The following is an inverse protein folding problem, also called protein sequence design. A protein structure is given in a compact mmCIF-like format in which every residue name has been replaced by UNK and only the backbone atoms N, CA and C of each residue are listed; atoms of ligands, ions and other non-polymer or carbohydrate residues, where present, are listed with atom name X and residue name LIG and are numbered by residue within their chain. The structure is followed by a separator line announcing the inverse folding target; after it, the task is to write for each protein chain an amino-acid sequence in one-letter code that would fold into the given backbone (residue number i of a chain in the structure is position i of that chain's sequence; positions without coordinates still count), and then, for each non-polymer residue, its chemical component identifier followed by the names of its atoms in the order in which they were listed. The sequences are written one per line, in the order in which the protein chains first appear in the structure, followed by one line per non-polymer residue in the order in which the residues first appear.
data_IF_890076549897
#
_entry.id   IF_890076549897
#
_cell.length_a   1.000
_cell.length_b   1.000
_cell.length_c   1.000
_cell.angle_alpha   90.00
_cell.angle_beta   90.00
_cell.angle_gamma   90.00
#
_symmetry.space_group_name_H-M   'P 1'
#
loop_
_entity.id
_entity.type
_entity.pdbx_description
1 polymer ?
#
# COMPACT_ATOMS: atom_id res chain seq x y z
N UNK A 1 -22.94 20.30 -11.94
CA UNK A 1 -21.29 19.81 -11.39
C UNK A 1 -21.18 19.93 -9.84
N UNK A 2 -20.82 19.00 -9.17
CA UNK A 2 -20.59 19.01 -8.04
C UNK A 2 -19.44 19.68 -7.74
N UNK A 3 -19.42 20.75 -7.18
CA UNK A 3 -17.40 21.30 -6.43
C UNK A 3 -17.40 20.47 -5.69
N UNK A 4 -16.63 19.08 -5.60
CA UNK A 4 -16.39 18.32 -4.73
C UNK A 4 -15.18 18.85 -3.93
N UNK A 5 -15.01 19.26 -1.91
CA UNK A 5 -13.80 20.02 -2.41
C UNK A 5 -12.86 19.44 -1.94
N UNK A 6 -11.80 20.10 -1.97
CA UNK A 6 -10.44 19.50 -2.79
C UNK A 6 -10.26 18.70 -1.47
N UNK A 7 -9.46 17.50 -1.55
CA UNK A 7 -8.62 16.69 0.10
C UNK A 7 -7.54 17.76 0.39
N UNK A 8 -7.63 17.83 1.57
CA UNK A 8 -6.40 18.86 2.34
C UNK A 8 -6.05 18.06 3.64
N UNK A 9 -4.52 17.93 3.85
CA UNK A 9 -3.73 17.53 5.30
C UNK A 9 -3.32 19.11 5.57
N UNK A 10 -3.38 19.52 7.13
CA UNK A 10 -2.34 20.32 7.61
C UNK A 10 -1.52 19.77 8.32
N UNK A 11 0.03 20.04 7.75
CA UNK A 11 1.19 19.34 8.64
C UNK A 11 1.36 20.81 9.81
N UNK A 12 2.36 20.20 11.07
CA UNK A 12 2.42 20.81 12.32
C UNK A 12 1.32 22.18 12.79
N UNK A 13 0.14 21.46 12.73
CA UNK A 13 -1.42 22.09 13.31
C UNK A 13 -0.32 22.34 15.07
N UNK A 14 -0.78 24.44 15.26
CA UNK A 14 -0.35 24.83 16.48
C UNK A 14 -1.13 23.56 17.35
N UNK A 15 -2.04 23.07 17.18
CA UNK A 15 -2.34 22.31 18.23
C UNK A 15 -2.26 20.36 18.36
N UNK A 16 -1.43 20.04 17.58
CA UNK A 16 -0.76 19.26 17.62
C UNK A 16 -1.67 17.62 17.12
N UNK A 17 -2.43 18.28 16.63
CA UNK A 17 -3.56 17.72 15.49
C UNK A 17 -3.61 17.29 14.26
N UNK A 18 -3.81 16.57 13.58
CA UNK A 18 -3.79 16.07 12.04
C UNK A 18 -5.55 16.79 11.69
N UNK A 19 -5.41 17.92 10.75
CA UNK A 19 -6.76 18.28 10.27
C UNK A 19 -6.57 18.25 8.79
N UNK A 20 -7.62 17.78 8.16
CA UNK A 20 -7.76 17.39 6.61
C UNK A 20 -8.87 16.51 6.80
N UNK A 21 -8.86 16.28 5.32
CA UNK A 21 -10.02 14.97 4.62
C UNK A 21 -9.36 13.47 5.10
N UNK A 22 -10.49 13.05 5.90
CA UNK A 22 -10.50 11.41 6.03
C UNK A 22 -9.60 10.59 5.17
N UNK A 23 -9.20 10.59 4.06
CA UNK A 23 -8.02 10.00 3.61
C UNK A 23 -6.90 10.54 3.47
N UNK A 24 -6.76 11.53 3.68
CA UNK A 24 -5.24 12.49 3.57
C UNK A 24 -4.95 11.83 5.04
N UNK A 25 -5.71 12.66 6.62
CA UNK A 25 -5.60 12.07 7.69
C UNK A 25 -4.86 10.63 8.15
N UNK A 26 -5.89 9.22 7.07
CA UNK A 26 -5.09 8.33 6.73
C UNK A 26 -3.96 7.69 6.88
N UNK A 27 -3.65 8.28 5.46
CA UNK A 27 -2.25 8.41 5.27
C UNK A 27 -1.22 9.06 5.88
N UNK A 28 -1.09 10.34 6.52
CA UNK A 28 -0.60 10.55 7.44
C UNK A 28 -0.04 9.58 8.51
N UNK A 29 -1.53 9.21 9.27
CA UNK A 29 -1.35 8.74 10.58
C UNK A 29 -0.39 7.34 10.12
N UNK A 30 -0.80 6.48 8.71
CA UNK A 30 -0.37 5.18 8.61
C UNK A 30 1.43 5.40 7.91
N UNK A 31 1.71 6.56 7.44
CA UNK A 31 2.80 7.07 6.92
C UNK A 31 3.90 6.95 8.78
N UNK A 32 3.12 8.08 9.65
CA UNK A 32 3.88 7.85 11.20
C UNK A 32 3.64 6.70 12.02
N UNK A 33 2.75 5.87 12.15
CA UNK A 33 3.25 4.50 12.25
C UNK A 33 4.08 3.78 12.29
N UNK A 34 4.60 3.56 10.50
CA UNK A 34 5.65 2.91 9.51
C UNK A 34 6.86 3.57 9.83
N UNK A 35 7.30 4.45 9.89
CA UNK A 35 8.29 5.60 9.77
C UNK A 35 8.46 6.01 10.61
N UNK A 36 7.74 6.48 11.78
CA UNK A 36 7.80 7.42 13.23
C UNK A 36 7.35 8.65 12.81
N UNK A 37 7.82 9.28 11.62
CA UNK A 37 7.08 10.48 10.93
C UNK A 37 6.15 10.64 9.56
N UNK A 38 5.57 11.79 9.62
CA UNK A 38 5.03 12.22 7.87
C UNK A 38 5.79 12.23 6.75
N UNK A 39 6.30 11.39 6.40
CA UNK A 39 6.82 10.87 5.08
C UNK A 39 5.79 11.86 3.75
N UNK A 40 6.32 12.76 2.90
CA UNK A 40 5.67 13.01 1.55
C UNK A 40 5.28 12.40 1.00
N UNK A 41 6.21 11.11 0.62
CA UNK A 41 6.17 10.12 -0.30
C UNK A 41 5.08 9.39 0.31
N UNK A 42 4.20 9.39 1.01
CA UNK A 42 3.23 8.72 1.12
C UNK A 42 2.15 9.32 0.59
N UNK A 43 1.99 10.59 -0.02
CA UNK A 43 0.56 11.30 -0.71
C UNK A 43 0.99 11.19 -2.19
N UNK A 44 2.17 11.07 -2.38
CA UNK A 44 2.21 10.63 -3.70
C UNK A 44 2.36 9.83 -4.59
N UNK A 45 1.83 8.38 -3.87
CA UNK A 45 1.70 6.99 -3.91
C UNK A 45 0.54 7.45 -5.24
N UNK A 46 0.75 6.61 -6.18
CA UNK A 46 -0.02 6.07 -6.95
C UNK A 46 -1.58 5.49 -6.54
N UNK A 47 -1.44 4.08 -5.65
CA UNK A 47 -2.28 3.10 -5.34
C UNK A 47 -2.22 2.35 -4.18
N UNK A 48 -3.20 2.57 -3.17
CA UNK A 48 -3.04 1.99 -1.85
C UNK A 48 -4.26 0.75 -2.10
N UNK A 49 -3.43 -0.63 -1.46
CA UNK A 49 -4.76 -1.51 -1.49
C UNK A 49 -5.43 -1.51 -0.26
N UNK A 50 -6.87 -1.74 -0.54
CA UNK A 50 -7.63 -1.43 -0.04
C UNK A 50 -8.30 -2.99 1.18
N UNK A 51 -8.13 -3.50 1.93
CA UNK A 51 -7.93 -4.35 2.85
C UNK A 51 -9.32 -4.68 3.79
N UNK A 52 -10.12 -5.65 4.05
CA UNK A 52 -11.31 -5.49 4.67
C UNK A 52 -11.26 -4.95 6.10
N UNK A 53 -11.67 -3.81 6.56
CA UNK A 53 -11.69 -3.07 7.37
C UNK A 53 -12.93 -3.34 8.83
N UNK A 54 -12.58 -3.17 9.60
CA UNK A 54 -13.23 -3.57 11.06
C UNK A 54 -13.31 -1.88 11.79
N UNK A 55 -14.34 -2.22 12.64
CA UNK A 55 -14.51 -0.86 13.24
C UNK A 55 -12.88 -0.64 14.41
N UNK A 56 -12.48 -1.67 14.53
CA UNK A 56 -10.90 -1.46 15.10
C UNK A 56 -9.63 -1.59 14.46
N UNK A 57 -10.10 -1.94 13.68
CA UNK A 57 -9.24 -1.98 12.35
C UNK A 57 -9.10 -1.36 11.26
N UNK A 58 -8.27 -0.55 10.34
CA UNK A 58 -8.50 -0.03 9.32
C UNK A 58 -7.34 -0.50 8.05
N UNK A 59 -8.00 -0.67 7.16
CA UNK A 59 -7.31 -0.80 5.91
C UNK A 59 -5.88 -0.67 5.62
N UNK A 60 -5.90 0.48 6.56
CA UNK A 60 -4.42 0.98 6.58
C UNK A 60 -3.25 0.57 7.80
N UNK A 61 -4.13 0.30 8.95
CA UNK A 61 -3.43 -0.41 10.06
C UNK A 61 -3.07 -2.00 9.23
N UNK A 62 -3.94 -2.89 8.58
CA UNK A 62 -3.32 -3.90 7.41
C UNK A 62 -2.13 -3.66 6.70
N UNK A 63 -2.22 -2.70 5.89
CA UNK A 63 -1.16 -2.05 5.43
C UNK A 63 0.11 -2.05 5.35
N UNK A 64 0.31 -1.19 7.03
CA UNK A 64 1.52 -1.46 7.77
C UNK A 64 2.19 -2.54 7.87
N UNK A 65 1.10 -3.53 8.31
CA UNK A 65 1.56 -4.79 8.92
C UNK A 65 2.16 -5.28 7.65
N UNK A 66 1.52 -5.46 6.67
CA UNK A 66 2.00 -6.26 5.25
C UNK A 66 3.21 -5.53 4.65
N UNK A 67 3.34 -4.47 4.81
CA UNK A 67 4.51 -4.03 4.37
C UNK A 67 5.39 -4.43 5.45
N UNK A 68 5.52 -4.29 6.82
CA UNK A 68 6.46 -4.87 7.96
C UNK A 68 6.76 -6.15 7.46
N UNK A 69 5.64 -7.08 7.55
CA UNK A 69 6.13 -8.24 7.09
C UNK A 69 7.21 -8.58 5.66
N UNK A 70 6.66 -8.13 4.50
CA UNK A 70 7.19 -8.08 3.25
C UNK A 70 8.65 -7.32 3.42
N UNK A 71 9.12 -6.24 4.66
CA UNK A 71 10.05 -5.75 4.83
C UNK A 71 11.03 -7.15 5.15
N UNK A 72 10.82 -8.17 5.73
CA UNK A 72 11.57 -8.98 6.60
C UNK A 72 11.35 -10.72 5.75
N UNK A 73 10.71 -10.81 5.09
CA UNK A 73 9.92 -12.05 4.55
C UNK A 73 11.34 -12.03 3.75
N UNK A 74 11.84 -14.00 3.66
CA UNK A 74 12.90 -14.45 3.01
C UNK A 74 12.06 -14.31 1.47
N UNK A 75 12.92 -14.48 0.31
CA UNK A 75 12.27 -14.67 -1.07
C UNK A 75 10.96 -16.01 -1.24
N UNK A 76 10.35 -15.82 -1.66
CA UNK A 76 9.03 -16.64 -1.93
C UNK A 76 8.88 -17.57 -2.60
N UNK A 77 9.34 -18.63 -2.07
CA UNK A 77 9.67 -19.96 -3.21
C UNK A 77 8.42 -19.94 -4.40
N UNK A 78 8.73 -20.26 -5.86
CA UNK A 78 7.96 -20.34 -6.31
C UNK A 78 7.56 -21.76 -6.46
N UNK A 79 6.03 -21.90 -6.40
CA UNK A 79 4.95 -23.16 -6.28
C UNK A 79 5.31 -23.93 -7.29
N UNK A 80 5.06 -22.90 -8.68
CA UNK A 80 5.39 -23.62 -9.99
C UNK A 80 6.58 -24.16 -10.36
N UNK A 81 6.92 -24.98 -11.13
CA UNK A 81 8.35 -25.26 -11.87
C UNK A 81 9.15 -24.19 -11.90
N UNK A 82 10.23 -24.02 -12.12
CA UNK A 82 10.59 -22.89 -13.08
C UNK A 82 10.36 -22.60 -14.75
N UNK A 83 10.96 -23.81 -15.56
CA UNK A 83 10.15 -24.13 -17.02
C UNK A 83 8.52 -23.55 -16.96
N UNK A 84 7.82 -23.92 -15.77
CA UNK A 84 6.04 -23.51 -16.42
C UNK A 84 6.38 -22.00 -15.99
N UNK A 85 6.64 -21.44 -15.22
CA UNK A 85 6.52 -20.05 -15.11
C UNK A 85 7.44 -18.92 -16.20
N UNK A 86 8.24 -19.88 -16.98
CA UNK A 86 9.48 -19.34 -18.28
C UNK A 86 8.38 -19.36 -19.62
N UNK A 87 7.85 -21.12 -19.77
CA UNK A 87 7.04 -21.03 -20.74
C UNK A 87 5.40 -20.52 -20.85
N UNK A 88 4.81 -19.80 -19.54
CA UNK A 88 3.51 -18.90 -19.85
C UNK A 88 4.04 -17.34 -19.37
N UNK A 89 5.16 -17.21 -19.40
CA UNK A 89 6.09 -15.55 -19.06
C UNK A 89 4.98 -14.86 -17.53
N UNK A 90 5.23 -15.74 -17.13
CA UNK A 90 4.38 -15.82 -15.24
C UNK A 90 5.41 -14.77 -14.60
N UNK A 91 5.00 -14.19 -13.22
CA UNK A 91 5.98 -13.61 -12.76
C UNK A 91 6.55 -14.60 -11.52
N UNK A 92 7.07 -14.25 -10.68
CA UNK A 92 7.11 -15.27 -9.99
C UNK A 92 6.43 -15.08 -8.26
N UNK A 93 5.98 -15.76 -7.63
CA UNK A 93 4.82 -15.72 -6.31
C UNK A 93 6.03 -14.88 -5.61
N UNK A 94 7.17 -14.58 -5.36
CA UNK A 94 7.84 -13.52 -4.53
C UNK A 94 7.29 -12.04 -5.58
N UNK A 95 7.47 -12.04 -6.42
CA UNK A 95 7.25 -10.57 -7.27
C UNK A 95 5.79 -10.69 -6.94
N UNK A 96 4.67 -11.16 -7.39
CA UNK A 96 3.27 -10.80 -7.23
C UNK A 96 3.19 -10.72 -6.30
N UNK A 97 3.22 -11.10 -4.65
CA UNK A 97 3.51 -11.02 -3.23
C UNK A 97 3.36 -9.37 -3.24
N UNK A 98 4.66 -9.05 -3.90
CA UNK A 98 4.73 -7.57 -3.77
C UNK A 98 4.47 -6.69 -4.48
N UNK A 99 4.54 -7.03 -5.96
CA UNK A 99 3.41 -5.92 -7.05
C UNK A 99 1.70 -5.76 -6.19
N UNK A 100 1.31 -6.92 -5.96
CA UNK A 100 -0.28 -6.56 -5.39
C UNK A 100 -0.51 -5.66 -4.49
N UNK A 101 0.77 -5.93 -3.46
CA UNK A 101 0.51 -4.67 -2.32
C UNK A 101 1.44 -3.66 -2.42
N UNK A 102 2.29 -3.37 -3.39
CA UNK A 102 3.44 -2.28 -3.25
C UNK A 102 4.04 -1.67 -4.53
N UNK A 103 3.56 -2.25 -5.45
CA UNK A 103 3.55 -1.50 -6.91
C UNK A 103 2.72 -0.34 -7.02
N UNK A 104 3.46 0.68 -7.46
CA UNK A 104 2.42 1.65 -8.47
C UNK A 104 1.92 1.72 -9.39
N UNK A 105 2.90 0.63 -10.22
CA UNK A 105 2.57 0.23 -12.25
C UNK A 105 1.04 -0.77 -11.76
N UNK A 106 0.26 -0.16 -12.48
CA UNK A 106 -0.79 -0.85 -12.75
C UNK A 106 -0.66 -2.08 -13.51
N UNK A 107 0.04 -2.48 -14.28
CA UNK A 107 0.67 -3.33 -14.79
C UNK A 107 1.21 -4.38 -14.28
N UNK A 108 2.25 -3.44 -13.54
CA UNK A 108 2.75 -5.06 -12.45
C UNK A 108 1.58 -5.39 -11.52
N UNK A 109 0.63 -4.82 -11.06
CA UNK A 109 -0.71 -5.58 -10.24
C UNK A 109 -1.38 -6.20 -10.81
N UNK A 110 -1.39 -5.61 -12.10
CA UNK A 110 -2.52 -6.82 -12.93
C UNK A 110 -1.66 -8.18 -13.03
N UNK A 111 -0.29 -8.23 -13.61
CA UNK A 111 0.31 -9.19 -13.70
C UNK A 111 -0.02 -10.11 -12.34
N UNK A 112 0.36 -9.53 -11.26
CA UNK A 112 0.28 -10.31 -10.12
C UNK A 112 -1.08 -10.88 -9.55
N UNK A 113 -2.24 -10.12 -10.13
CA UNK A 113 -3.53 -10.95 -10.31
C UNK A 113 -4.11 -12.15 -11.50
N UNK A 114 -3.08 -11.99 -12.25
CA UNK A 114 -3.05 -12.89 -13.37
C UNK A 114 -2.10 -13.97 -13.17
N UNK A 115 -1.65 -14.29 -11.87
CA UNK A 115 -0.58 -15.46 -11.88
C UNK A 115 -1.30 -16.47 -11.34
#
# INVERSE_FOLDING_TARGET
MQLTHPDFLILNSPDGKDHGSKSLRSIAHASKKISGEVLQSAFERAFYPIYPASTKVQSWDIYACVRQVLAVLDPVPDPLPESVVAEYGLISEDQALHAIHLSESESERQRAASG
#
